data_IF_070593744062
#
_entry.id   IF_070593744062
#
_cell.length_a   1.000
_cell.length_b   1.000
_cell.length_c   1.000
_cell.angle_alpha   90.00
_cell.angle_beta   90.00
_cell.angle_gamma   90.00
#
_symmetry.space_group_name_H-M   'P 1'
#
loop_
_entity.id
_entity.type
_entity.pdbx_description
1 polymer ?
#
# COMPACT_ATOMS: atom_id res chain seq x y z
N UNK A 1 -11.85 7.28 -7.64
CA UNK A 1 -11.37 8.10 -6.62
C UNK A 1 -10.00 7.71 -7.04
N UNK A 2 -8.88 8.20 -7.01
CA UNK A 2 -7.24 7.50 -6.52
C UNK A 2 -7.28 6.40 -5.29
N UNK A 3 -7.02 5.22 -5.28
CA UNK A 3 -6.64 3.99 -4.46
C UNK A 3 -5.13 3.99 -3.87
N UNK A 4 -4.47 4.20 -2.68
CA UNK A 4 -3.36 3.42 -2.60
C UNK A 4 -3.35 2.09 -1.98
N UNK A 5 -2.90 0.94 -2.23
CA UNK A 5 -2.53 0.23 -1.35
C UNK A 5 -0.94 -0.32 -1.11
N UNK A 6 -1.14 -0.03 0.74
CA UNK A 6 0.19 -0.51 0.89
C UNK A 6 -0.09 -1.80 1.65
N UNK A 7 0.90 -2.93 1.71
CA UNK A 7 0.96 -4.26 2.33
C UNK A 7 2.42 -5.10 2.64
N UNK A 8 2.58 -5.24 3.75
CA UNK A 8 3.94 -5.89 4.26
C UNK A 8 3.51 -7.64 3.88
N UNK A 9 5.17 -7.54 3.26
CA UNK A 9 5.25 -8.97 2.23
C UNK A 9 5.26 -10.11 3.25
N UNK A 10 5.33 -10.05 4.40
CA UNK A 10 5.90 -10.98 6.00
C UNK A 10 4.22 -10.61 6.88
N UNK A 11 2.88 -9.86 6.12
CA UNK A 11 1.99 -10.25 7.38
C UNK A 11 1.41 -11.91 7.12
N UNK A 12 1.32 -11.71 8.70
CA UNK A 12 0.83 -13.70 9.16
C UNK A 12 -0.22 -13.77 9.23
N UNK A 13 -0.83 -11.99 10.12
CA UNK A 13 -2.50 -11.93 9.79
C UNK A 13 -3.31 -11.70 8.52
N UNK A 14 -2.98 -10.79 7.95
CA UNK A 14 -3.69 -10.44 6.54
C UNK A 14 -2.57 -10.93 5.13
N UNK A 15 -2.24 -12.04 4.56
CA UNK A 15 -1.67 -12.44 3.91
C UNK A 15 -1.54 -11.58 2.61
N UNK A 16 -0.16 -10.86 2.14
CA UNK A 16 -0.07 -9.77 0.76
C UNK A 16 -0.41 -10.72 -0.37
N UNK A 17 -1.10 -11.68 -0.34
CA UNK A 17 -1.83 -12.45 -1.52
C UNK A 17 -3.16 -11.47 -1.69
N UNK A 18 -3.93 -11.22 -0.32
CA UNK A 18 -4.99 -10.29 -0.44
C UNK A 18 -4.91 -8.89 -1.17
N UNK A 19 -3.74 -8.48 -0.49
CA UNK A 19 -3.89 -7.18 -1.03
C UNK A 19 -3.18 -6.92 -3.00
N UNK A 20 -2.23 -7.82 -3.18
CA UNK A 20 -2.44 -8.12 -4.99
C UNK A 20 -3.73 -8.38 -5.40
N UNK A 21 -4.36 -9.34 -4.84
CA UNK A 21 -5.88 -9.33 -5.11
C UNK A 21 -6.70 -8.31 -5.21
N UNK A 22 -6.68 -7.17 -4.46
CA UNK A 22 -7.30 -5.95 -4.92
C UNK A 22 -6.42 -5.01 -5.66
N UNK A 23 -5.31 -5.36 -5.61
CA UNK A 23 -4.40 -4.36 -7.20
C UNK A 23 -4.92 -4.72 -7.98
N UNK A 24 -5.24 -6.41 -8.74
CA UNK A 24 -5.46 -6.66 -9.59
C UNK A 24 -7.14 -6.90 -9.88
N UNK A 25 -8.05 -6.54 -8.81
CA UNK A 25 -9.35 -6.16 -8.75
C UNK A 25 -9.39 -4.79 -9.90
N UNK A 26 -10.39 -4.91 -11.25
CA UNK A 26 -10.94 -3.94 -11.69
C UNK A 26 -9.89 -2.41 -12.07
N UNK A 27 -10.54 -1.90 -13.45
CA UNK A 27 -9.62 -0.55 -13.76
C UNK A 27 -9.60 0.38 -13.44
N UNK A 28 -10.11 0.45 -11.68
CA UNK A 28 -9.37 1.73 -11.37
C UNK A 28 -7.97 2.10 -10.84
N UNK A 29 -7.84 3.42 -10.91
CA UNK A 29 -6.24 4.32 -10.75
C UNK A 29 -5.71 3.69 -9.60
N UNK A 30 -5.39 2.81 -9.60
CA UNK A 30 -4.50 2.25 -8.25
C UNK A 30 -3.11 2.02 -8.57
N UNK A 31 -2.33 2.97 -6.88
CA UNK A 31 -0.80 2.76 -6.83
C UNK A 31 -0.70 1.70 -6.07
N UNK A 32 0.38 0.88 -5.37
CA UNK A 32 0.59 0.42 -4.80
C UNK A 32 2.21 0.00 -4.43
N UNK A 33 2.74 0.04 -2.68
CA UNK A 33 3.31 -0.29 -2.21
C UNK A 33 3.48 -1.90 -1.61
N UNK A 34 4.22 -3.09 -1.86
CA UNK A 34 4.44 -4.10 -1.08
C UNK A 34 5.46 -4.01 -0.61
N UNK A 35 6.17 -4.03 1.06
CA UNK A 35 7.30 -3.77 1.55
C UNK A 35 7.80 -5.47 2.13
N UNK A 36 8.39 -5.95 1.58
CA UNK A 36 9.32 -6.99 1.55
C UNK A 36 9.64 -7.61 3.20
N UNK A 37 10.30 -6.63 4.21
CA UNK A 37 10.49 -7.10 5.63
C UNK A 37 9.68 -6.56 6.27
N UNK A 38 8.44 -5.57 6.01
CA UNK A 38 6.96 -5.57 6.70
C UNK A 38 5.92 -6.98 7.21
N UNK A 39 6.18 -6.89 8.48
CA UNK A 39 4.67 -7.66 8.90
C UNK A 39 3.09 -6.59 9.04
N UNK A 40 2.22 -7.24 9.99
CA UNK A 40 1.06 -6.35 10.11
C UNK A 40 1.50 -5.01 10.85
N UNK A 41 2.33 -5.05 11.30
CA UNK A 41 2.14 -3.54 12.81
C UNK A 41 3.36 -2.63 12.41
N UNK A 42 4.78 -2.61 11.02
CA UNK A 42 5.35 -2.12 11.24
C UNK A 42 5.42 -1.55 9.73
N UNK A 43 4.88 -2.04 8.87
CA UNK A 43 4.49 -0.57 7.60
C UNK A 43 4.49 0.55 7.29
N UNK A 44 3.96 1.08 8.70
CA UNK A 44 4.84 2.83 8.66
C UNK A 44 6.10 2.50 8.62
N UNK A 45 6.41 2.30 9.51
CA UNK A 45 7.95 2.76 9.87
C UNK A 45 8.85 2.04 9.19
N UNK A 46 8.83 1.41 7.91
CA UNK A 46 9.56 0.97 6.75
C UNK A 46 9.40 1.12 5.89
N UNK A 47 8.80 2.25 5.76
CA UNK A 47 8.75 3.16 4.24
C UNK A 47 7.16 3.80 3.94
N UNK A 48 6.48 3.25 4.88
CA UNK A 48 4.65 3.23 4.07
C UNK A 48 4.63 4.28 4.72
N UNK A 49 5.04 5.49 5.33
CA UNK A 49 4.66 6.69 5.74
C UNK A 49 5.72 7.56 4.49
N UNK A 50 6.33 7.26 3.79
CA UNK A 50 6.79 8.03 2.82
C UNK A 50 6.17 8.40 1.68
N UNK A 51 5.65 6.86 1.51
CA UNK A 51 4.37 6.49 0.50
C UNK A 51 3.14 7.26 0.45
N UNK A 52 3.08 7.19 2.00
CA UNK A 52 1.07 7.44 1.87
C UNK A 52 1.26 9.41 2.01
N UNK A 53 2.29 9.71 2.62
CA UNK A 53 2.70 11.08 2.48
C UNK A 53 2.79 11.59 1.17
N UNK A 54 3.54 11.19 0.27
CA UNK A 54 3.87 11.54 -1.14
C UNK A 54 2.89 10.72 -2.35
N UNK A 55 1.51 10.42 -1.84
CA UNK A 55 0.29 9.80 -2.19
C UNK A 55 -0.69 11.06 -2.19
N UNK A 56 -0.53 11.73 -0.75
CA UNK A 56 -1.88 12.40 -0.65
C UNK A 56 -1.19 14.08 -1.21
N UNK A 57 0.30 13.80 -0.72
CA UNK A 57 0.57 15.51 -1.84
C UNK A 57 0.52 15.54 -2.96
N UNK A 58 0.54 14.52 -3.64
CA UNK A 58 0.23 15.01 -5.01
C UNK A 58 -0.91 14.74 -5.49
N UNK A 59 -2.06 14.96 -4.60
CA UNK A 59 -3.20 14.91 -5.36
C UNK A 59 -4.46 15.63 -3.98
N UNK A 60 -3.63 16.48 -3.29
CA UNK A 60 -3.90 17.81 -2.60
C UNK A 60 -3.35 18.79 -3.20
N UNK A 61 -2.20 18.77 -3.90
CA UNK A 61 -1.32 19.63 -4.67
C UNK A 61 -2.92 19.92 -5.90
N UNK A 62 -3.61 20.33 -5.94
CA UNK A 62 -4.39 21.64 -6.68
C UNK A 62 -4.46 23.20 -5.80
#
# INVERSE_FOLDING_TARGET
MPLLIIHGEKDELVPVAMGRRLLAANDAIKESRFIADAGHNDVWDRGGEEVVIDFIRRRLGS
#
